data_IF_369565373058
#
_entry.id   IF_369565373058
#
_cell.length_a   1.000
_cell.length_b   1.000
_cell.length_c   1.000
_cell.angle_alpha   90.00
_cell.angle_beta   90.00
_cell.angle_gamma   90.00
#
_symmetry.space_group_name_H-M   'P 1'
#
loop_
_entity.id
_entity.type
_entity.pdbx_description
1 polymer ?
#
# COMPACT_ATOMS: atom_id res chain seq x y z
N UNK A 1 8.19 11.17 -5.72
CA UNK A 1 7.30 9.90 -5.68
C UNK A 1 7.07 9.73 -3.71
N UNK A 2 7.66 9.93 -3.29
CA UNK A 2 7.46 9.70 -1.80
C UNK A 2 6.01 10.24 -1.38
N UNK A 3 6.34 11.72 -1.34
CA UNK A 3 4.77 12.28 -0.90
C UNK A 3 3.55 11.37 -1.01
N UNK A 4 3.22 11.17 -2.41
CA UNK A 4 2.11 10.57 -2.53
C UNK A 4 1.73 8.86 -1.98
N UNK A 5 2.80 8.55 -2.06
CA UNK A 5 2.52 6.78 -1.41
C UNK A 5 2.71 7.28 -0.11
N UNK A 6 3.11 7.62 0.92
CA UNK A 6 2.58 8.52 1.89
C UNK A 6 0.90 8.62 2.59
N UNK A 7 1.06 9.40 1.49
CA UNK A 7 -0.81 9.76 1.69
C UNK A 7 -1.55 8.99 1.45
N UNK A 8 -1.46 7.73 0.22
CA UNK A 8 -1.98 6.58 0.32
C UNK A 8 -1.74 5.56 0.96
N UNK A 9 -1.02 5.17 2.08
CA UNK A 9 -0.57 4.63 2.90
C UNK A 9 -1.55 5.49 4.20
N UNK A 10 -1.29 6.52 4.66
CA UNK A 10 -2.25 7.18 5.76
C UNK A 10 -3.47 7.17 5.37
N UNK A 11 -3.77 7.22 4.54
CA UNK A 11 -5.70 7.11 3.73
C UNK A 11 -5.91 5.73 4.28
N UNK A 12 -5.16 4.96 3.85
CA UNK A 12 -5.55 3.76 3.81
C UNK A 12 -5.49 3.12 5.59
N UNK A 13 -5.07 3.72 6.35
CA UNK A 13 -4.94 3.47 7.58
C UNK A 13 -6.23 4.41 8.52
N UNK A 14 -6.29 5.20 8.01
CA UNK A 14 -7.35 6.39 8.58
C UNK A 14 -8.39 5.93 8.25
N UNK A 15 -8.65 4.96 6.98
CA UNK A 15 -9.70 4.01 6.27
C UNK A 15 -10.36 3.23 7.18
N UNK A 16 -9.03 2.58 7.80
CA UNK A 16 -10.06 1.21 8.88
C UNK A 16 -9.86 1.39 10.46
N UNK A 17 -9.57 2.46 10.46
CA UNK A 17 -9.29 2.98 11.75
C UNK A 17 -11.16 4.28 11.61
N UNK A 18 -11.32 4.49 11.04
CA UNK A 18 -12.88 5.01 10.86
C UNK A 18 -14.05 4.34 10.63
N UNK A 19 -13.68 3.22 9.43
CA UNK A 19 -14.78 2.00 9.17
C UNK A 19 -14.81 1.22 10.75
N UNK A 20 -14.57 1.17 11.68
CA UNK A 20 -14.36 0.32 12.71
C UNK A 20 -13.68 -1.09 12.68
N UNK A 21 -12.86 -0.97 11.63
CA UNK A 21 -12.24 -2.68 11.20
C UNK A 21 -11.00 -2.32 12.29
N UNK A 22 -10.77 -1.02 13.11
CA UNK A 22 -9.51 -0.98 13.64
C UNK A 22 -9.58 -1.76 14.88
N UNK A 23 -8.86 -3.38 15.10
CA UNK A 23 -8.78 -3.40 16.08
C UNK A 23 -7.13 -3.14 17.12
N UNK A 24 -6.34 -3.93 17.65
CA UNK A 24 -5.79 -3.16 18.98
C UNK A 24 -4.41 -2.73 18.43
N UNK A 25 -4.38 -2.74 16.89
CA UNK A 25 -3.14 -2.71 16.24
C UNK A 25 -2.99 -1.32 15.10
N UNK A 26 -1.92 -1.29 14.53
CA UNK A 26 -1.77 -0.15 13.22
C UNK A 26 -2.34 -1.14 12.15
N UNK A 27 -3.74 -1.05 11.77
CA UNK A 27 -4.20 -1.07 10.27
C UNK A 27 -4.45 -2.50 10.47
N UNK A 28 -4.72 -3.41 11.42
CA UNK A 28 -5.04 -4.76 11.97
C UNK A 28 -6.56 -4.77 12.42
N UNK A 29 -7.54 -5.66 11.68
CA UNK A 29 -8.36 -6.11 12.40
C UNK A 29 -8.47 -7.03 13.33
N UNK A 30 -10.03 -6.83 14.29
CA UNK A 30 -9.86 -7.78 15.53
C UNK A 30 -9.04 -9.09 15.08
N UNK A 31 -10.02 -9.62 14.60
CA UNK A 31 -9.50 -11.59 14.31
C UNK A 31 -7.90 -11.24 14.02
N UNK A 32 -7.49 -10.73 12.97
CA UNK A 32 -5.83 -10.32 12.43
C UNK A 32 -4.53 -10.01 14.02
N UNK A 33 -5.16 -8.92 15.19
CA UNK A 33 -4.51 -9.11 15.97
C UNK A 33 -4.19 -9.97 17.05
N UNK A 34 -5.76 -10.95 16.97
CA UNK A 34 -5.71 -11.99 17.81
C UNK A 34 -4.89 -13.14 17.02
N UNK A 35 -4.66 -13.30 16.01
CA UNK A 35 -4.01 -14.11 15.12
C UNK A 35 -2.40 -14.02 15.02
N UNK A 36 -1.85 -12.95 15.49
CA UNK A 36 -0.81 -12.26 15.23
C UNK A 36 -0.50 -11.74 13.70
N UNK A 37 -1.15 -11.26 12.93
CA UNK A 37 -1.13 -11.42 11.61
C UNK A 37 -1.00 -9.74 11.39
N UNK A 38 -0.62 -9.44 10.60
CA UNK A 38 -0.26 -8.08 10.24
C UNK A 38 -0.19 -8.25 8.40
N UNK A 39 -0.64 -7.00 7.70
CA UNK A 39 -1.13 -6.74 6.16
C UNK A 39 0.49 -5.81 5.63
N UNK A 40 0.63 -6.86 4.43
CA UNK A 40 1.85 -6.16 4.04
C UNK A 40 1.71 -6.01 2.39
N UNK A 41 2.12 -4.69 2.00
CA UNK A 41 1.90 -4.21 0.88
C UNK A 41 2.67 -4.90 -0.06
N UNK A 42 2.03 -5.11 -1.30
CA UNK A 42 3.11 -6.01 -2.10
C UNK A 42 3.11 -5.48 -3.34
N UNK A 43 2.28 -4.99 -3.96
CA UNK A 43 2.60 -3.70 -5.07
C UNK A 43 1.16 -2.84 -4.77
N UNK A 44 1.84 -1.49 -5.28
CA UNK A 44 1.19 -0.30 -5.38
C UNK A 44 1.69 0.97 -6.80
N UNK A 45 0.52 0.80 -7.75
CA UNK A 45 0.87 1.65 -8.96
C UNK A 45 -0.20 3.11 -8.70
N UNK A 46 0.46 3.97 -9.46
CA UNK A 46 -0.71 5.13 -9.96
C UNK A 46 -0.68 5.45 -11.28
N UNK A 47 -1.84 5.57 -11.91
CA UNK A 47 -1.49 5.80 -13.11
C UNK A 47 -0.25 7.04 -13.75
N UNK A 48 -0.55 7.90 -12.90
CA UNK A 48 0.14 9.53 -13.27
C UNK A 48 1.05 9.51 -12.05
N UNK A 49 2.85 9.77 -12.05
CA UNK A 49 2.88 10.50 -11.26
C UNK A 49 2.89 12.04 -11.03
N UNK A 50 2.88 12.67 -9.74
CA UNK A 50 1.83 13.94 -9.21
C UNK A 50 2.74 14.31 -8.18
N UNK A 51 2.69 15.50 -8.12
CA UNK A 51 3.09 16.40 -7.02
C UNK A 51 2.14 17.58 -6.01
N UNK A 52 1.86 17.60 -4.90
CA UNK A 52 1.05 18.43 -4.69
C UNK A 52 1.71 19.24 -3.73
N UNK A 53 1.79 20.65 -4.00
CA UNK A 53 2.21 21.86 -3.21
C UNK A 53 1.77 22.87 -2.34
N UNK A 54 0.52 23.00 -2.98
CA UNK A 54 -1.02 23.65 -2.21
C UNK A 54 -2.33 23.12 -2.13
N UNK A 55 -2.17 21.92 -3.10
CA UNK A 55 -3.55 21.51 -3.72
C UNK A 55 -4.00 20.98 -2.42
N UNK A 56 -5.67 21.26 -2.17
CA UNK A 56 -6.54 20.32 -1.58
C UNK A 56 -7.12 19.27 -2.27
N UNK A 57 -7.05 18.33 -1.81
CA UNK A 57 -7.45 16.66 -2.59
C UNK A 57 -8.25 16.49 -2.09
N UNK A 58 -9.52 16.00 -2.24
CA UNK A 58 -10.19 14.73 -2.03
C UNK A 58 -9.48 13.25 -1.71
N UNK A 59 -10.02 12.21 -1.33
CA UNK A 59 -9.50 10.70 -1.86
C UNK A 59 -10.40 10.08 -1.39
N UNK A 60 -10.91 9.53 -2.22
CA UNK A 60 -11.71 8.38 -2.18
C UNK A 60 -10.88 6.81 -2.33
N UNK A 61 -11.23 6.25 -1.08
CA UNK A 61 -10.33 4.83 -1.15
C UNK A 61 -11.43 3.51 -0.76
N UNK A 62 -11.16 2.39 -1.41
CA UNK A 62 -12.16 1.07 -1.40
C UNK A 62 -11.46 -0.25 -1.13
N UNK A 63 -11.44 -1.39 -0.34
CA UNK A 63 -11.36 -2.71 -0.56
C UNK A 63 -12.07 -3.58 -1.63
N UNK A 64 -11.26 -4.18 -1.98
CA UNK A 64 -11.92 -5.49 -2.71
C UNK A 64 -11.13 -6.55 -2.81
N UNK A 65 -11.58 -7.99 -3.15
CA UNK A 65 -10.82 -8.99 -3.43
C UNK A 65 -9.58 -9.07 -4.53
N UNK A 66 -8.52 -9.95 -4.21
CA UNK A 66 -7.54 -9.92 -5.36
C UNK A 66 -6.63 -11.22 -4.79
N UNK A 67 -7.43 -12.09 -6.05
CA UNK A 67 -7.29 -13.75 -5.90
C UNK A 67 -7.94 -14.30 -4.86
N UNK A 68 -6.77 -15.49 -4.12
CA UNK A 68 -7.60 -16.02 -2.93
C UNK A 68 -7.46 -15.67 -1.72
N UNK A 69 -5.82 -15.01 -2.02
CA UNK A 69 -5.25 -14.68 -0.36
C UNK A 69 -5.24 -13.15 -0.29
N UNK A 70 -5.17 -12.39 -1.46
CA UNK A 70 -4.87 -10.55 -1.62
C UNK A 70 -5.84 -10.04 -1.53
N UNK A 71 -5.75 -8.61 -1.00
CA UNK A 71 -7.15 -7.54 -1.15
C UNK A 71 -6.23 -6.30 -1.68
N UNK A 72 -7.29 -6.07 -2.83
CA UNK A 72 -6.96 -5.07 -3.35
C UNK A 72 -7.40 -3.45 -2.73
N UNK A 73 -6.56 -2.50 -2.95
CA UNK A 73 -7.26 -1.35 -2.46
C UNK A 73 -7.00 -0.25 -3.29
N UNK A 74 -7.87 0.39 -3.68
CA UNK A 74 -8.01 1.51 -4.76
C UNK A 74 -8.66 2.65 -4.21
N UNK A 75 -7.64 3.66 -4.65
CA UNK A 75 -7.97 5.19 -4.53
C UNK A 75 -8.17 6.18 -6.02
N UNK A 76 -9.25 6.70 -5.46
CA UNK A 76 -9.13 8.13 -6.79
C UNK A 76 -9.08 9.44 -5.86
N UNK A 77 -7.93 10.14 -6.35
CA UNK A 77 -7.75 11.84 -5.78
C UNK A 77 -8.34 12.53 -7.14
N UNK A 78 -8.68 13.12 -6.21
CA UNK A 78 -9.63 14.93 -7.01
C UNK A 78 -9.10 15.97 -6.60
N UNK A 79 -8.84 17.20 -7.29
CA UNK A 79 -8.94 17.98 -7.02
C UNK A 79 -10.14 18.60 -6.24
N UNK A 80 -10.22 19.12 -4.78
CA UNK A 80 -11.24 19.34 -4.15
C UNK A 80 -11.79 20.76 -4.65
N UNK A 81 -11.61 21.56 -5.64
CA UNK A 81 -12.39 22.48 -6.29
C UNK A 81 -13.12 22.69 -7.58
N UNK A 82 -12.36 21.55 -8.71
CA UNK A 82 -12.58 21.74 -9.63
C UNK A 82 -13.33 19.68 -9.36
N UNK A 83 -13.36 19.26 -8.76
CA UNK A 83 -13.81 17.95 -8.35
C UNK A 83 -13.35 16.75 -10.12
N UNK A 84 -12.00 17.38 -10.54
CA UNK A 84 -11.12 16.58 -11.61
C UNK A 84 -10.72 15.34 -11.03
N UNK A 85 -10.41 14.47 -11.59
CA UNK A 85 -9.56 13.33 -11.04
C UNK A 85 -7.99 13.85 -11.70
N UNK A 86 -7.22 13.91 -10.28
CA UNK A 86 -5.46 14.29 -10.93
C UNK A 86 -5.51 12.75 -10.80
N UNK A 87 -5.18 11.59 -10.01
CA UNK A 87 -4.61 10.55 -10.35
C UNK A 87 -5.54 9.46 -9.65
N UNK A 88 -5.59 8.10 -10.42
CA UNK A 88 -5.32 7.11 -9.55
C UNK A 88 -4.45 6.21 -9.27
N UNK A 89 -5.19 5.12 -8.18
CA UNK A 89 -3.70 4.60 -7.42
C UNK A 89 -4.65 3.21 -7.58
N UNK A 90 -3.56 2.04 -7.17
CA UNK A 90 -4.28 0.71 -6.61
C UNK A 90 -2.97 0.01 -6.38
N UNK A 91 -3.55 -0.92 -5.54
CA UNK A 91 -2.31 -1.19 -4.49
C UNK A 91 -2.63 -2.95 -4.43
N UNK A 92 -1.95 -3.88 -4.05
CA UNK A 92 -2.39 -4.97 -3.59
C UNK A 92 -1.64 -5.21 -1.69
N UNK A 93 -2.13 -5.84 -0.69
CA UNK A 93 -1.69 -5.94 0.09
C UNK A 93 -1.95 -8.06 0.74
N UNK A 94 -0.87 -8.74 1.22
CA UNK A 94 -1.40 -9.93 1.53
C UNK A 94 -1.23 -9.82 3.27
N UNK A 95 -1.74 -11.25 3.35
CA UNK A 95 -0.92 -11.47 5.29
C UNK A 95 0.02 -12.08 5.25
N UNK A 96 0.81 -11.71 6.09
CA UNK A 96 2.01 -11.97 7.24
C UNK A 96 1.66 -12.49 8.50
N UNK A 97 2.29 -13.90 8.82
CA UNK A 97 2.34 -13.41 10.62
C UNK A 97 3.68 -13.24 11.28
N UNK A 98 3.50 -12.15 12.16
CA UNK A 98 4.26 -11.59 12.34
C UNK A 98 5.47 -12.14 13.18
N UNK A 99 5.08 -13.20 14.30
CA UNK A 99 6.47 -13.94 14.36
C UNK A 99 7.23 -14.90 13.51
N UNK A 100 6.10 -15.65 12.72
CA UNK A 100 7.03 -16.49 11.78
C UNK A 100 7.72 -15.58 10.67
N UNK A 101 7.04 -14.50 10.08
CA UNK A 101 7.52 -13.79 8.63
C UNK A 101 7.15 -14.96 7.54
N UNK A 102 5.85 -15.42 7.57
CA UNK A 102 5.66 -16.19 6.54
C UNK A 102 4.53 -15.90 6.16
N UNK A 103 3.98 -15.29 4.60
CA UNK A 103 3.07 -15.14 4.26
C UNK A 103 1.76 -16.45 4.64
N UNK A 104 0.53 -16.07 4.77
CA UNK A 104 -0.77 -16.97 5.09
C UNK A 104 -1.81 -16.72 4.00
N UNK A 105 -2.83 -17.97 4.00
CA UNK A 105 -4.01 -17.50 3.81
C UNK A 105 -4.58 -16.27 4.48
N UNK A 106 -5.36 -15.97 4.27
CA UNK A 106 -6.42 -15.18 4.60
C UNK A 106 -7.79 -15.92 5.47
N UNK A 107 -7.66 -15.79 6.87
CA UNK A 107 -8.08 -17.41 7.31
C UNK A 107 -9.73 -16.19 7.30
N UNK A 108 -10.74 -17.12 8.06
CA UNK A 108 -12.05 -17.09 7.29
C UNK A 108 -12.76 -15.78 8.11
N UNK A 109 -12.21 -16.02 9.20
CA UNK A 109 -12.80 -14.94 10.19
C UNK A 109 -12.21 -13.42 9.57
N UNK A 110 -10.89 -13.36 9.19
CA UNK A 110 -10.37 -12.04 9.28
C UNK A 110 -11.16 -11.79 7.63
N UNK A 111 -11.81 -12.84 6.81
CA UNK A 111 -12.31 -12.54 5.38
C UNK A 111 -13.86 -11.94 5.88
N UNK A 112 -14.78 -12.97 6.99
CA UNK A 112 -15.77 -12.27 7.46
C UNK A 112 -15.64 -10.35 7.86
N UNK A 113 -14.76 -10.30 8.53
CA UNK A 113 -14.88 -9.02 9.31
C UNK A 113 -14.45 -7.71 7.96
N UNK A 114 -13.74 -8.33 6.90
CA UNK A 114 -13.39 -7.25 5.50
C UNK A 114 -14.49 -7.01 4.46
N UNK A 115 -14.98 -8.61 4.34
CA UNK A 115 -15.89 -8.52 3.24
C UNK A 115 -16.88 -7.41 3.06
N UNK A 116 -17.26 -7.52 3.79
CA UNK A 116 -18.45 -6.18 3.62
C UNK A 116 -18.33 -4.82 3.22
N UNK A 117 -16.57 -4.41 3.45
CA UNK A 117 -16.06 -3.34 3.03
C UNK A 117 -15.70 -3.43 1.59
N UNK A 118 -16.06 -4.53 0.78
CA UNK A 118 -16.00 -4.70 -0.65
C UNK A 118 -17.11 -3.88 -1.15
N UNK A 119 -16.53 -2.97 -2.20
CA UNK A 119 -17.33 -2.08 -3.20
C UNK A 119 -17.44 -2.83 -4.43
N UNK A 120 -17.05 -4.17 -4.77
CA UNK A 120 -16.98 -4.77 -6.04
C UNK A 120 -16.49 -3.77 -7.41
N UNK A 121 -15.35 -2.68 -6.99
CA UNK A 121 -15.23 -1.30 -8.35
C UNK A 121 -13.66 -1.29 -8.02
N UNK A 122 -13.46 -0.97 -9.48
CA UNK A 122 -11.96 -0.41 -10.05
C UNK A 122 -11.70 0.83 -10.03
N UNK A 123 -10.65 0.99 -9.37
CA UNK A 123 -9.94 2.64 -9.93
C UNK A 123 -9.38 2.55 -11.17
N UNK A 124 -8.99 1.64 -11.86
CA UNK A 124 -7.90 1.64 -13.16
C UNK A 124 -9.15 0.52 -13.51
N UNK A 125 -9.34 0.75 -15.33
CA UNK A 125 -9.64 -0.11 -15.61
C UNK A 125 -8.30 -0.84 -15.95
N UNK A 126 -9.18 -2.56 -16.63
CA UNK A 126 -8.04 -3.67 -16.77
C UNK A 126 -6.81 -3.04 -17.80
N UNK A 127 -7.21 -1.98 -18.95
CA UNK A 127 -5.94 -1.70 -20.04
C UNK A 127 -5.07 -0.97 -19.26
N UNK A 128 -4.94 -0.50 -18.26
CA UNK A 128 -4.40 0.64 -17.49
C UNK A 128 -3.36 -0.22 -16.33
N UNK A 129 -4.19 -1.46 -15.69
CA UNK A 129 -3.59 -2.16 -14.44
C UNK A 129 -1.93 -2.39 -15.88
N UNK A 130 -1.10 -1.81 -15.70
CA UNK A 130 0.30 -2.42 -15.81
C UNK A 130 0.97 -3.16 -14.83
N UNK A 131 0.08 -4.53 -14.55
CA UNK A 131 0.44 -5.23 -13.31
C UNK A 131 2.08 -6.50 -13.72
N UNK A 132 3.05 -5.43 -15.21
CA UNK A 132 3.65 -6.04 -15.36
C UNK A 132 4.86 -6.17 -14.23
N UNK A 133 5.06 -7.58 -14.52
CA UNK A 133 6.47 -7.96 -12.95
C UNK A 133 7.66 -6.98 -13.92
N UNK A 134 7.89 -6.24 -12.62
CA UNK A 134 9.17 -5.24 -12.63
C UNK A 134 10.33 -6.51 -12.24
N UNK A 135 10.98 -6.89 -13.75
CA UNK A 135 11.93 -7.67 -13.28
C UNK A 135 12.96 -7.22 -12.77
N UNK A 136 13.84 -7.89 -11.95
CA UNK A 136 14.76 -7.54 -11.07
C UNK A 136 15.77 -7.15 -11.35
N UNK A 137 16.21 -6.02 -11.47
CA UNK A 137 17.54 -5.59 -12.53
C UNK A 137 18.52 -6.03 -11.50
N UNK A 138 19.60 -6.38 -12.11
CA UNK A 138 21.14 -7.68 -11.94
C UNK A 138 22.07 -6.72 -11.79
N UNK A 139 22.98 -6.83 -11.09
CA UNK A 139 24.23 -6.04 -11.01
C UNK A 139 25.32 -5.79 -12.76
N UNK A 140 24.39 -7.03 -13.08
CA UNK A 140 25.15 -6.92 -15.02
C UNK A 140 23.92 -6.52 -16.12
N UNK A 141 22.99 -6.05 -15.39
CA UNK A 141 22.21 -5.33 -16.11
C UNK A 141 21.73 -3.95 -16.07
N UNK A 142 22.32 -3.28 -15.03
CA UNK A 142 22.71 -1.98 -14.59
C UNK A 142 23.57 -1.38 -15.70
N UNK A 143 22.79 -0.22 -16.00
CA UNK A 143 24.05 -0.01 -16.84
C UNK A 143 25.11 1.56 -16.61
N UNK A 144 24.55 1.32 -15.26
CA UNK A 144 25.92 2.51 -14.58
C UNK A 144 27.29 2.05 -14.56
N UNK A 145 28.54 2.61 -15.67
CA UNK A 145 29.82 2.42 -14.60
C UNK A 145 29.69 3.04 -13.68
N UNK A 146 29.61 2.51 -12.63
CA UNK A 146 30.21 3.55 -11.26
C UNK A 146 28.59 3.96 -10.48
N UNK A 147 28.06 2.90 -9.87
CA UNK A 147 27.09 3.57 -8.89
C UNK A 147 27.93 4.07 -7.87
N UNK A 148 27.07 5.35 -7.29
CA UNK A 148 27.47 6.02 -5.79
C UNK A 148 26.83 4.83 -4.69
N UNK A 149 27.57 4.06 -3.97
CA UNK A 149 27.83 3.93 -3.53
C UNK A 149 27.19 4.33 -1.70
N UNK A 150 25.84 4.71 -1.73
CA UNK A 150 25.05 5.47 -0.67
C UNK A 150 25.40 4.30 0.56
N UNK A 151 26.30 4.13 1.35
CA UNK A 151 25.82 3.59 2.79
C UNK A 151 25.06 4.40 3.60
N UNK A 152 23.65 3.74 4.18
CA UNK A 152 22.95 4.04 5.45
C UNK A 152 22.93 3.23 6.50
N UNK A 153 22.75 4.38 7.27
CA UNK A 153 22.02 3.33 8.80
C UNK A 153 20.54 3.65 8.94
N UNK A 154 19.99 3.05 8.99
CA UNK A 154 18.81 3.45 9.57
C UNK A 154 18.27 4.34 11.02
N UNK A 155 17.70 5.21 11.25
CA UNK A 155 16.99 5.53 12.54
C UNK A 155 15.73 5.18 12.97
N UNK A 156 15.33 4.81 14.34
CA UNK A 156 14.49 4.42 14.80
C UNK A 156 13.20 5.41 14.41
N UNK A 157 13.15 6.33 13.92
CA UNK A 157 12.22 7.31 13.35
C UNK A 157 11.67 6.50 11.88
N UNK A 158 12.42 5.88 11.03
CA UNK A 158 11.77 5.60 10.02
C UNK A 158 11.44 3.94 10.15
N UNK A 159 10.71 3.70 11.27
CA UNK A 159 10.02 2.32 11.80
C UNK A 159 8.91 2.45 11.63
N UNK A 160 8.09 1.94 11.22
CA UNK A 160 6.38 1.68 11.24
C UNK A 160 6.11 0.66 12.27
N UNK A 161 5.28 0.77 13.47
CA UNK A 161 4.72 -0.22 14.16
C UNK A 161 4.09 -1.30 13.51
N UNK A 162 4.36 -2.78 13.65
CA UNK A 162 5.77 -2.86 14.74
C UNK A 162 6.93 -3.00 14.62
N UNK A 163 8.15 -2.29 14.21
CA UNK A 163 8.97 -2.25 13.78
C UNK A 163 9.37 -2.81 12.51
N UNK A 164 8.68 -2.35 11.79
CA UNK A 164 8.64 -2.63 10.53
C UNK A 164 9.46 -1.65 9.30
N UNK A 165 10.27 -1.96 8.23
CA UNK A 165 10.59 -0.76 7.80
C UNK A 165 9.80 -0.30 6.94
N UNK A 166 9.54 1.08 7.11
CA UNK A 166 8.41 1.74 6.51
C UNK A 166 8.38 1.38 4.96
N UNK A 167 7.34 0.86 4.36
CA UNK A 167 7.84 0.52 2.97
C UNK A 167 8.30 2.19 2.01
N UNK A 168 7.90 2.73 2.06
CA UNK A 168 8.45 4.32 1.96
C UNK A 168 9.92 4.25 2.24
N UNK A 169 10.61 4.24 3.19
CA UNK A 169 11.64 4.11 3.33
C UNK A 169 12.74 3.68 1.95
N UNK A 170 11.83 2.92 1.34
CA UNK A 170 12.58 2.25 -0.25
C UNK A 170 12.29 3.38 -1.21
N UNK A 171 11.40 4.27 -1.66
CA UNK A 171 10.75 4.87 -2.61
C UNK A 171 12.16 5.77 -2.98
N UNK A 172 12.99 6.49 -1.93
CA UNK A 172 13.90 7.36 -2.27
C UNK A 172 15.22 6.50 -2.82
N UNK A 173 14.88 5.06 -2.76
CA UNK A 173 16.14 4.08 -3.34
C UNK A 173 15.90 3.99 -4.65
N UNK A 174 14.62 4.27 -5.51
CA UNK A 174 14.25 3.77 -6.95
C UNK A 174 15.02 4.43 -7.78
N UNK A 175 15.29 5.79 -7.67
CA UNK A 175 15.47 6.68 -8.55
C UNK A 175 17.51 6.67 -8.99
#
# INVERSE_FOLDING_TARGET
>A
METLMNLLQETALNYVSSSGLAGNGFGTTREMSLRKLIRVVTHTHSSREVHFWEDVVEIDTWLDAAGKNGVRRDWIIRDCNTQKIITRATGTWVIMNSETRRLCKIPEQVREEIQPFYLNRFAMAAAQNHNEKIEKLTDETACWKNPIRISSKMERHGCQPPRHQCRICWSPWQA
#
